data_IF_397268821530
#
_entry.id   IF_397268821530
#
_cell.length_a   1.000
_cell.length_b   1.000
_cell.length_c   1.000
_cell.angle_alpha   90.00
_cell.angle_beta   90.00
_cell.angle_gamma   90.00
#
_symmetry.space_group_name_H-M   'P 1'
#
loop_
_entity.id
_entity.type
_entity.pdbx_description
1 polymer ?
#
# COMPACT_ATOMS: atom_id res chain seq x y z
N UNK A 1 22.45 22.00 -11.45
CA UNK A 1 21.92 20.75 -12.14
C UNK A 1 20.47 20.88 -11.74
N UNK A 2 19.60 20.84 -12.50
CA UNK A 2 17.94 20.45 -12.14
C UNK A 2 17.97 19.01 -11.25
N UNK A 3 17.46 19.30 -10.14
CA UNK A 3 17.00 18.15 -9.54
C UNK A 3 16.28 17.33 -9.90
N UNK A 4 15.99 15.97 -10.10
CA UNK A 4 14.83 15.25 -10.41
C UNK A 4 14.14 14.37 -8.88
N UNK A 5 13.41 15.05 -8.69
CA UNK A 5 12.59 14.85 -7.10
C UNK A 5 11.84 13.56 -7.17
N UNK A 6 11.76 12.78 -6.12
CA UNK A 6 11.50 11.14 -6.50
C UNK A 6 9.66 11.20 -6.16
N UNK A 7 9.21 12.81 -5.89
CA UNK A 7 7.89 12.66 -6.25
C UNK A 7 7.47 13.84 -6.60
N UNK A 8 6.53 13.93 -7.55
CA UNK A 8 6.31 15.18 -8.50
C UNK A 8 4.90 15.99 -7.80
N UNK A 9 4.52 15.88 -6.34
CA UNK A 9 3.78 16.54 -5.96
C UNK A 9 3.50 18.32 -6.31
N UNK A 10 4.28 18.78 -6.13
CA UNK A 10 4.28 20.85 -6.75
C UNK A 10 3.51 21.05 -8.22
N UNK A 11 4.59 19.76 -9.00
CA UNK A 11 4.23 19.75 -10.35
C UNK A 11 2.44 19.37 -10.92
N UNK A 12 2.06 18.11 -10.20
CA UNK A 12 0.67 17.45 -10.32
C UNK A 12 -0.11 19.01 -10.02
N UNK A 13 -0.07 19.91 -8.34
CA UNK A 13 -0.74 20.85 -7.77
C UNK A 13 -0.81 22.28 -8.91
N UNK A 14 0.36 22.12 -9.81
CA UNK A 14 0.29 23.25 -11.00
C UNK A 14 -0.68 23.14 -11.86
N UNK A 15 -0.65 21.59 -12.40
CA UNK A 15 -1.44 21.25 -13.39
C UNK A 15 -3.12 21.31 -12.92
N UNK A 16 -3.00 20.93 -11.59
CA UNK A 16 -4.64 21.17 -11.06
C UNK A 16 -5.27 22.24 -10.32
N UNK A 17 -4.02 22.95 -10.23
CA UNK A 17 -4.75 24.22 -9.39
C UNK A 17 -5.74 25.09 -9.31
N UNK A 18 -6.15 25.35 -10.52
CA UNK A 18 -7.55 25.59 -10.70
C UNK A 18 -8.48 25.03 -10.12
N UNK A 19 -8.72 23.98 -10.50
CA UNK A 19 -10.03 22.57 -10.16
C UNK A 19 -9.90 22.67 -8.38
N UNK A 20 -8.44 22.37 -7.66
CA UNK A 20 -8.35 22.15 -6.53
C UNK A 20 -8.84 23.53 -5.81
N UNK A 21 -8.23 24.42 -6.14
CA UNK A 21 -9.03 25.85 -5.53
C UNK A 21 -10.58 26.12 -5.51
N UNK A 22 -11.22 25.92 -6.81
CA UNK A 22 -12.45 26.06 -7.35
C UNK A 22 -12.93 25.13 -6.09
N UNK A 23 -12.58 23.72 -6.02
CA UNK A 23 -13.67 22.83 -5.49
C UNK A 23 -13.53 23.28 -3.77
N UNK A 24 -12.38 23.66 -3.60
CA UNK A 24 -12.18 24.23 -2.08
C UNK A 24 -12.87 25.18 -1.49
N UNK A 25 -13.10 26.09 -2.22
CA UNK A 25 -13.95 27.31 -2.10
C UNK A 25 -15.47 26.73 -1.92
N UNK A 26 -16.20 26.12 -3.14
CA UNK A 26 -17.31 25.48 -2.75
C UNK A 26 -17.48 24.36 -1.67
N UNK A 27 -16.40 23.63 -0.80
CA UNK A 27 -16.83 22.81 -0.02
C UNK A 27 -16.63 23.77 1.44
N UNK A 28 -15.72 24.55 1.09
CA UNK A 28 -15.89 25.71 2.56
C UNK A 28 -17.57 26.75 2.57
N UNK A 29 -17.61 27.00 1.49
CA UNK A 29 -19.00 28.22 1.33
C UNK A 29 -20.44 26.93 2.22
N UNK A 30 -20.26 25.79 1.86
CA UNK A 30 -21.44 24.95 2.43
C UNK A 30 -21.24 24.78 4.07
N UNK A 31 -20.40 25.03 4.59
CA UNK A 31 -20.05 24.95 6.26
C UNK A 31 -20.09 23.75 6.05
N UNK A 32 -20.43 22.39 5.58
CA UNK A 32 -20.79 20.71 5.64
C UNK A 32 -19.28 20.50 5.43
N UNK A 33 -18.30 20.05 6.17
CA UNK A 33 -16.57 19.70 6.49
C UNK A 33 -16.11 18.33 6.71
N UNK A 34 -17.24 17.79 6.87
CA UNK A 34 -17.42 16.27 7.38
C UNK A 34 -18.41 15.28 7.07
N UNK A 35 -18.40 14.41 6.53
CA UNK A 35 -19.81 13.36 6.25
C UNK A 35 -20.88 13.90 5.15
N UNK A 36 -20.09 14.91 4.02
CA UNK A 36 -21.18 15.66 3.28
C UNK A 36 -20.93 15.38 1.86
N UNK A 37 -21.28 15.59 0.94
CA UNK A 37 -22.07 15.58 -0.64
C UNK A 37 -20.69 14.94 -1.19
N UNK A 38 -19.10 15.17 -1.28
CA UNK A 38 -18.29 14.81 -1.95
C UNK A 38 -17.73 13.57 -1.15
N UNK A 39 -17.62 13.38 0.17
CA UNK A 39 -17.44 12.38 0.89
C UNK A 39 -18.17 11.28 0.42
N UNK A 40 -19.55 11.33 0.68
CA UNK A 40 -20.45 10.16 -0.32
C UNK A 40 -20.45 10.03 -1.34
N UNK A 41 -20.09 10.79 -2.36
CA UNK A 41 -19.37 10.60 -3.83
C UNK A 41 -17.85 9.82 -4.22
N UNK A 42 -17.37 10.33 -3.18
CA UNK A 42 -15.88 9.40 -3.22
C UNK A 42 -15.99 8.52 -2.75
N UNK A 43 -16.64 8.06 -2.11
CA UNK A 43 -16.86 6.30 -1.78
C UNK A 43 -17.65 5.40 -2.80
N UNK A 44 -18.89 6.30 -3.08
CA UNK A 44 -19.30 5.59 -4.72
C UNK A 44 -18.66 5.70 -5.73
N UNK A 45 -17.80 6.38 -6.00
CA UNK A 45 -16.76 6.31 -6.92
C UNK A 45 -15.45 5.22 -6.34
N UNK A 46 -15.28 5.30 -5.64
CA UNK A 46 -14.53 4.16 -5.13
C UNK A 46 -15.12 3.08 -5.17
N UNK A 47 -15.78 2.31 -4.19
CA UNK A 47 -16.65 1.27 -4.39
C UNK A 47 -16.99 0.92 -6.03
N UNK A 48 -17.64 2.11 -6.85
CA UNK A 48 -17.95 1.66 -8.21
C UNK A 48 -16.19 0.90 -9.37
N UNK A 49 -14.97 1.80 -8.49
CA UNK A 49 -13.94 1.73 -9.02
C UNK A 49 -12.95 0.48 -8.77
N UNK A 50 -13.55 -0.26 -7.73
CA UNK A 50 -12.90 -0.96 -7.64
C UNK A 50 -13.48 -2.54 -7.58
N UNK A 51 -15.41 -2.37 -8.09
CA UNK A 51 -16.38 -3.84 -7.74
C UNK A 51 -16.87 -3.90 -6.46
N UNK A 52 -16.65 -2.70 -5.66
CA UNK A 52 -17.01 -3.29 -4.11
C UNK A 52 -18.44 -2.70 -3.71
N UNK A 53 -19.20 -3.35 -3.39
CA UNK A 53 -20.71 -3.29 -3.12
C UNK A 53 -20.18 -2.07 -1.98
N UNK A 54 -19.42 -1.64 -1.55
CA UNK A 54 -19.56 -0.42 0.14
C UNK A 54 -17.83 -0.38 0.06
N UNK A 55 -17.48 0.97 0.14
CA UNK A 55 -16.63 1.66 0.28
C UNK A 55 -16.87 2.82 1.94
N UNK A 56 -15.28 2.99 2.53
CA UNK A 56 -15.52 3.98 3.86
C UNK A 56 -14.45 4.54 3.66
N UNK A 57 -14.42 5.63 3.75
CA UNK A 57 -13.42 6.87 3.90
C UNK A 57 -12.88 6.64 5.55
N UNK A 58 -11.30 6.80 5.29
CA UNK A 58 -11.13 6.60 6.71
C UNK A 58 -9.69 7.84 6.50
N UNK A 59 -9.46 8.21 7.60
CA UNK A 59 -8.06 9.16 7.85
C UNK A 59 -7.03 8.41 7.45
N UNK A 60 -6.62 7.48 7.50
CA UNK A 60 -5.28 6.38 6.73
C UNK A 60 -5.66 5.13 6.37
N UNK A 61 -4.55 4.56 5.58
CA UNK A 61 -4.82 3.28 5.58
C UNK A 61 -4.37 2.53 6.61
N UNK A 62 -3.64 2.78 7.43
CA UNK A 62 -2.82 2.12 9.18
C UNK A 62 -4.85 2.37 9.95
N UNK A 63 -5.44 3.31 9.50
CA UNK A 63 -6.55 3.26 10.80
C UNK A 63 -7.71 2.23 9.86
N UNK A 64 -7.20 1.91 8.47
CA UNK A 64 -8.43 1.17 7.54
C UNK A 64 -7.94 -0.51 7.65
N UNK A 65 -6.38 -0.41 8.20
CA UNK A 65 -6.42 -2.35 8.52
C UNK A 65 -6.49 -2.44 10.50
N UNK A 66 -6.56 -1.20 10.74
CA UNK A 66 -6.79 -1.83 12.17
C UNK A 66 -8.30 -1.69 12.29
N UNK A 67 -8.70 -1.01 11.52
CA UNK A 67 -10.74 -1.18 11.71
C UNK A 67 -11.18 -2.78 11.37
N UNK A 68 -10.33 -2.94 10.21
CA UNK A 68 -10.90 -3.89 9.53
C UNK A 68 -10.07 -5.63 10.43
N UNK A 69 -8.80 -5.38 11.17
CA UNK A 69 -8.52 -6.20 11.88
C UNK A 69 -9.05 -6.46 13.23
N UNK A 70 -9.71 -5.65 14.21
CA UNK A 70 -10.59 -5.67 15.39
C UNK A 70 -11.80 -5.94 14.73
N UNK A 71 -12.65 -5.84 13.69
CA UNK A 71 -13.62 -6.44 13.12
C UNK A 71 -13.17 -8.09 13.05
N UNK A 72 -12.22 -8.24 12.39
CA UNK A 72 -11.95 -9.84 12.41
C UNK A 72 -11.68 -10.53 13.29
N UNK A 73 -11.43 -9.55 14.55
CA UNK A 73 -10.96 -10.11 15.68
C UNK A 73 -12.20 -10.40 17.02
N UNK A 74 -13.57 -9.70 16.43
CA UNK A 74 -14.61 -10.11 17.36
C UNK A 74 -15.69 -11.27 16.60
N UNK A 75 -15.58 -11.34 14.97
CA UNK A 75 -16.04 -12.52 14.30
C UNK A 75 -15.28 -13.84 15.25
N UNK A 76 -13.84 -14.12 15.41
CA UNK A 76 -13.22 -15.27 15.65
C UNK A 76 -13.59 -15.29 16.98
N UNK A 77 -13.59 -14.25 17.91
CA UNK A 77 -14.16 -14.35 19.74
C UNK A 77 -15.81 -14.70 19.67
N UNK A 78 -16.32 -14.15 18.51
CA UNK A 78 -17.85 -15.19 18.85
C UNK A 78 -17.90 -16.05 18.96
N UNK A 79 -17.25 -16.19 17.20
CA UNK A 79 -17.15 -18.07 16.65
C UNK A 79 -16.45 -18.93 18.12
N UNK A 80 -15.26 -18.46 18.58
CA UNK A 80 -15.03 -19.66 19.89
C UNK A 80 -15.72 -19.22 21.13
N UNK A 81 -16.55 -18.43 21.11
CA UNK A 81 -17.61 -18.16 22.42
C UNK A 81 -18.29 -19.07 22.51
N UNK A 82 -18.28 -20.74 21.65
CA UNK A 82 -18.82 -21.34 21.65
C UNK A 82 -19.32 -22.14 23.16
N UNK A 83 -19.39 -22.62 23.85
CA UNK A 83 -19.79 -23.22 25.43
C UNK A 83 -19.08 -24.47 25.57
N UNK A 84 -18.58 -24.94 24.28
CA UNK A 84 -18.59 -26.60 24.33
C UNK A 84 -16.75 -26.26 23.58
N UNK A 85 -15.58 -24.95 23.49
CA UNK A 85 -14.57 -25.01 23.47
C UNK A 85 -13.71 -24.11 24.42
N UNK A 86 -13.08 -24.96 25.22
CA UNK A 86 -12.27 -24.26 26.18
C UNK A 86 -10.36 -23.50 25.81
N UNK A 87 -10.47 -23.90 24.57
CA UNK A 87 -9.13 -22.96 24.19
C UNK A 87 -9.20 -21.52 23.74
N UNK A 88 -9.04 -20.70 24.31
CA UNK A 88 -8.42 -19.74 23.93
C UNK A 88 -7.32 -19.25 23.62
N UNK A 89 -6.89 -19.19 21.87
CA UNK A 89 -6.40 -19.28 21.32
C UNK A 89 -6.00 -17.74 20.81
N UNK A 90 -5.06 -17.08 21.01
CA UNK A 90 -4.96 -15.60 20.65
C UNK A 90 -4.62 -16.02 19.20
N UNK A 91 -5.18 -14.88 18.98
CA UNK A 91 -5.92 -14.83 16.99
C UNK A 91 -4.88 -14.66 16.32
N UNK A 92 -4.19 -15.44 16.06
CA UNK A 92 -2.59 -15.50 15.09
C UNK A 92 -3.52 -14.63 13.72
N UNK A 93 -1.99 -13.95 13.14
CA UNK A 93 -2.42 -13.22 11.82
C UNK A 93 -0.94 -13.91 11.08
N UNK A 94 -0.84 -13.55 9.84
CA UNK A 94 0.29 -13.98 8.71
C UNK A 94 0.39 -12.87 7.66
N UNK A 95 1.19 -12.12 8.08
CA UNK A 95 1.59 -10.79 7.18
C UNK A 95 3.10 -11.14 6.52
N UNK A 96 3.50 -10.09 5.11
CA UNK A 96 4.48 -10.52 4.79
C UNK A 96 6.05 -9.80 5.79
N UNK A 97 6.96 -10.23 5.52
CA UNK A 97 8.44 -9.73 6.18
C UNK A 97 8.54 -8.34 5.47
N UNK A 98 8.26 -8.37 4.02
CA UNK A 98 8.61 -6.96 3.66
C UNK A 98 7.74 -6.23 3.24
N UNK A 99 7.07 -5.04 4.23
CA UNK A 99 6.02 -4.48 3.87
C UNK A 99 6.40 -3.59 4.49
N UNK A 100 5.41 -2.26 4.69
CA UNK A 100 5.25 -0.69 5.48
C UNK A 100 4.86 -1.44 6.81
N UNK A 101 5.84 -0.65 7.86
CA UNK A 101 5.46 -0.98 8.95
C UNK A 101 4.09 -0.75 9.38
N UNK A 102 3.12 0.16 9.13
CA UNK A 102 1.89 0.10 9.04
C UNK A 102 1.15 -0.90 9.04
N UNK A 103 1.29 -2.30 8.43
CA UNK A 103 0.79 -3.37 8.64
C UNK A 103 1.15 -4.29 9.46
N UNK A 104 2.19 -4.02 10.32
CA UNK A 104 2.68 -4.54 11.36
C UNK A 104 1.76 -4.32 12.81
N UNK A 105 1.58 -2.79 12.73
CA UNK A 105 1.19 -1.73 13.63
C UNK A 105 -0.30 -2.25 13.94
N UNK A 106 -0.77 -1.88 12.88
CA UNK A 106 -2.39 -2.66 13.00
C UNK A 106 -3.08 -3.63 13.36
N UNK A 107 -2.09 -4.83 13.35
CA UNK A 107 -2.93 -5.95 13.84
C UNK A 107 -1.74 -6.00 15.64
N UNK A 108 -1.24 -5.41 15.83
CA UNK A 108 -0.57 -5.50 17.25
C UNK A 108 -1.89 -4.89 17.65
N UNK A 109 -2.01 -3.93 17.46
CA UNK A 109 -3.06 -2.52 17.68
C UNK A 109 -4.34 -3.58 18.36
N UNK A 110 -4.87 -4.06 17.00
CA UNK A 110 -5.75 -4.97 17.72
C UNK A 110 -5.62 -6.16 18.33
N UNK A 111 -4.63 -6.12 18.74
CA UNK A 111 -4.55 -7.62 19.80
C UNK A 111 -4.02 -8.68 19.16
N UNK A 112 -3.47 -9.10 18.15
CA UNK A 112 -3.30 -10.25 17.55
C UNK A 112 -1.68 -10.96 17.51
N UNK A 113 -1.72 -12.01 17.78
CA UNK A 113 0.28 -12.47 17.68
C UNK A 113 0.33 -12.34 16.14
N UNK A 114 1.67 -12.10 16.04
CA UNK A 114 2.09 -11.86 14.15
C UNK A 114 3.03 -13.04 14.24
N UNK A 115 2.75 -13.63 12.96
CA UNK A 115 3.41 -14.44 12.00
C UNK A 115 4.21 -13.89 10.98
N UNK A 116 5.43 -13.90 10.66
CA UNK A 116 6.27 -13.12 9.80
C UNK A 116 6.20 -14.51 8.72
N UNK A 117 6.03 -14.15 7.33
CA UNK A 117 6.04 -14.78 6.27
C UNK A 117 7.33 -14.81 5.54
N UNK A 118 7.96 -15.25 4.82
CA UNK A 118 8.85 -14.79 3.59
C UNK A 118 8.74 -14.56 2.92
N UNK A 119 9.15 -13.71 1.52
CA UNK A 119 8.70 -13.46 0.45
C UNK A 119 9.37 -13.96 -0.83
N UNK A 120 8.66 -14.20 -2.03
CA UNK A 120 9.63 -14.56 -3.40
C UNK A 120 10.78 -13.48 -3.20
N UNK A 121 11.46 -13.79 -4.53
CA UNK A 121 12.18 -12.09 -4.67
C UNK A 121 12.06 -10.89 -5.71
N UNK A 122 10.36 -11.12 -6.10
CA UNK A 122 9.58 -9.40 -6.26
C UNK A 122 9.80 -9.13 -4.52
N UNK A 123 9.40 -9.63 -3.39
CA UNK A 123 8.68 -9.01 -2.59
C UNK A 123 7.65 -9.75 -1.97
N UNK A 124 6.79 -10.33 -3.01
CA UNK A 124 5.90 -10.92 -2.44
C UNK A 124 5.29 -11.85 -1.54
N UNK A 125 4.57 -12.11 -0.73
CA UNK A 125 4.69 -13.31 0.60
C UNK A 125 4.62 -14.50 -0.60
N UNK A 126 4.89 -15.25 0.29
CA UNK A 126 4.89 -16.61 -0.39
C UNK A 126 3.70 -17.21 0.46
N UNK A 127 2.95 -17.85 -0.71
CA UNK A 127 1.70 -18.50 -0.56
C UNK A 127 1.30 -20.15 -0.29
N UNK A 128 2.91 -20.91 -0.79
CA UNK A 128 2.81 -22.16 -1.33
C UNK A 128 3.52 -23.18 -0.06
N UNK A 129 3.62 -22.66 1.15
CA UNK A 129 4.31 -23.47 2.40
C UNK A 129 3.20 -24.02 2.63
N UNK A 130 2.83 -25.64 2.81
CA UNK A 130 1.71 -26.32 3.02
C UNK A 130 1.74 -26.73 4.49
N UNK A 131 2.65 -26.50 4.91
CA UNK A 131 2.59 -25.98 6.23
C UNK A 131 1.44 -24.78 6.66
N UNK A 132 0.55 -24.40 5.83
CA UNK A 132 -0.59 -23.08 5.90
C UNK A 132 -1.66 -23.62 5.48
N UNK A 133 -2.13 -24.90 5.36
CA UNK A 133 -3.19 -25.33 4.94
C UNK A 133 -4.35 -25.55 6.54
N UNK A 134 -3.89 -24.70 7.44
CA UNK A 134 -4.73 -24.28 8.32
C UNK A 134 -5.53 -22.50 7.90
N UNK A 135 -5.95 -23.23 7.23
CA UNK A 135 -7.16 -21.75 6.92
C UNK A 135 -8.25 -21.09 8.27
N UNK A 136 -7.75 -21.49 9.68
CA UNK A 136 -8.13 -21.31 10.50
C UNK A 136 -7.55 -19.78 10.86
N UNK A 137 -6.36 -19.22 10.52
CA UNK A 137 -5.39 -18.09 10.83
C UNK A 137 -5.66 -17.30 9.54
N UNK A 138 -6.15 -15.96 10.31
CA UNK A 138 -5.87 -14.69 9.79
C UNK A 138 -4.91 -14.10 8.44
N UNK A 139 -4.99 -13.62 7.51
CA UNK A 139 -3.73 -13.65 6.55
C UNK A 139 -4.13 -11.98 6.36
N UNK A 140 -2.96 -11.47 6.37
CA UNK A 140 -2.96 -10.54 5.60
C UNK A 140 -2.27 -10.12 3.94
N UNK A 141 -2.65 -9.78 3.09
CA UNK A 141 -1.54 -9.89 1.61
C UNK A 141 -1.47 -8.47 1.40
N UNK A 142 -0.12 -8.19 1.02
CA UNK A 142 -0.36 -7.01 0.54
C UNK A 142 0.53 -6.61 -0.53
N UNK A 143 0.43 -6.31 -1.88
CA UNK A 143 0.80 -6.09 -2.94
C UNK A 143 1.51 -4.99 -2.96
N UNK A 144 3.12 -5.41 -2.74
CA UNK A 144 3.91 -4.49 -2.52
C UNK A 144 4.80 -4.31 -4.27
N UNK A 145 5.16 -2.26 -4.04
CA UNK A 145 5.19 -1.75 -4.73
C UNK A 145 4.38 -1.85 -6.14
N UNK A 146 2.83 -2.29 -5.58
CA UNK A 146 2.22 -2.30 -6.78
C UNK A 146 1.42 -3.52 -7.69
N UNK A 147 2.56 -4.54 -7.38
CA UNK A 147 2.27 -6.04 -7.83
C UNK A 147 0.85 -6.13 -7.38
N UNK A 148 0.28 -7.10 -8.29
CA UNK A 148 -1.04 -8.23 -7.87
C UNK A 148 -0.45 -9.14 -7.82
N UNK A 149 -0.68 -9.56 -5.89
CA UNK A 149 -0.28 -10.81 -5.40
C UNK A 149 -1.23 -11.91 -6.35
N UNK A 150 -0.35 -12.88 -6.27
CA UNK A 150 -1.40 -13.94 -6.75
C UNK A 150 -1.64 -14.94 -5.85
N UNK A 151 -3.22 -15.05 -5.73
CA UNK A 151 -3.19 -15.81 -4.34
C UNK A 151 -4.70 -16.91 -5.54
N UNK A 152 -4.11 -18.72 -4.95
CA UNK A 152 -4.67 -19.27 -5.47
C UNK A 152 -5.54 -20.06 -4.25
N UNK A 153 -7.05 -20.50 -4.62
CA UNK A 153 -7.69 -20.58 -3.33
C UNK A 153 -8.96 -19.52 -2.91
N UNK A 154 -9.58 -20.08 -2.33
CA UNK A 154 -10.58 -19.57 -1.35
C UNK A 154 -10.06 -18.34 -0.63
N UNK A 155 -10.68 -17.22 0.01
CA UNK A 155 -9.65 -15.90 0.72
C UNK A 155 -10.41 -16.20 1.88
N UNK A 156 -11.25 -17.19 1.97
CA UNK A 156 -11.43 -16.84 3.97
C UNK A 156 -10.90 -16.27 4.45
N UNK A 157 -10.85 -15.69 5.68
CA UNK A 157 -10.18 -14.61 6.76
C UNK A 157 -8.99 -14.34 6.06
N UNK A 158 -9.38 -13.28 5.33
CA UNK A 158 -8.48 -12.43 4.55
C UNK A 158 -8.27 -10.98 4.16
N UNK A 159 -7.39 -10.27 5.18
CA UNK A 159 -7.49 -8.93 4.45
C UNK A 159 -6.45 -8.47 3.39
N UNK A 160 -6.63 -7.76 3.00
CA UNK A 160 -6.16 -7.31 1.59
C UNK A 160 -5.03 -5.82 1.54
N UNK A 161 -4.06 -5.83 2.32
CA UNK A 161 -3.37 -4.44 2.13
C UNK A 161 -2.86 -3.82 0.68
N UNK A 162 -4.02 -2.80 -0.09
CA UNK A 162 -4.30 -2.64 -0.89
C UNK A 162 -3.27 -1.38 -1.43
N UNK A 163 -2.88 -0.73 -0.10
CA UNK A 163 -2.28 0.69 -0.43
C UNK A 163 -0.95 1.09 -1.44
N UNK A 164 -0.74 0.04 -2.02
CA UNK A 164 0.24 0.27 -3.14
C UNK A 164 -0.64 -0.45 -4.63
N UNK A 165 -1.55 -1.10 -4.73
CA UNK A 165 -1.84 -2.16 -5.86
C UNK A 165 -3.19 -1.67 -6.20
N UNK A 166 -4.06 -1.42 -5.67
CA UNK A 166 -5.50 -1.63 -5.22
C UNK A 166 -6.67 -1.31 -6.55
N UNK A 167 -5.81 -0.64 -7.57
CA UNK A 167 -5.91 -0.01 -8.97
C UNK A 167 -5.88 -1.41 -10.21
N UNK A 168 -5.35 -2.67 -9.42
CA UNK A 168 -5.07 -3.26 -10.20
C UNK A 168 -5.73 -4.99 -9.67
N UNK A 169 -6.01 -4.49 -8.43
CA UNK A 169 -6.43 -5.43 -7.26
C UNK A 169 -7.72 -6.19 -8.06
N UNK A 170 -7.83 -7.69 -8.56
CA UNK A 170 -8.94 -8.18 -8.92
C UNK A 170 -10.13 -9.34 -7.32
N UNK A 171 -9.41 -9.20 -6.30
CA UNK A 171 -9.95 -9.77 -5.65
C UNK A 171 -9.81 -8.45 -4.52
N UNK A 172 -10.79 -8.41 -3.08
CA UNK A 172 -11.09 -8.07 -1.96
C UNK A 172 -10.54 -8.46 -0.94
N UNK A 173 -10.77 -9.67 -0.79
CA UNK A 173 -10.75 -10.74 0.87
C UNK A 173 -11.67 -10.16 1.29
N UNK A 174 -11.87 -10.17 2.59
CA UNK A 174 -12.77 -9.59 3.50
C UNK A 174 -13.44 -8.41 3.58
N UNK A 175 -11.88 -7.56 2.77
CA UNK A 175 -11.62 -6.27 3.12
C UNK A 175 -10.44 -5.92 2.53
N UNK A 176 -10.25 -4.70 1.70
CA UNK A 176 -9.02 -4.28 1.08
C UNK A 176 -8.61 -3.13 1.82
N UNK A 177 -7.87 -2.91 2.19
CA UNK A 177 -7.28 -1.12 2.49
C UNK A 177 -6.79 -0.19 1.60
N UNK A 178 -7.19 0.82 1.64
CA UNK A 178 -6.22 1.83 0.32
C UNK A 178 -5.76 2.40 1.26
N UNK A 179 -4.66 3.61 0.22
CA UNK A 179 -3.88 4.48 1.01
C UNK A 179 -4.30 5.66 0.16
N UNK A 180 -4.52 6.87 0.67
CA UNK A 180 -4.87 7.77 -0.22
C UNK A 180 -3.30 9.10 0.32
N UNK A 181 -2.30 8.27 0.94
CA UNK A 181 -1.26 9.19 1.30
C UNK A 181 -0.70 9.72 0.25
N UNK A 182 0.13 11.21 0.22
CA UNK A 182 0.55 12.18 -0.95
C UNK A 182 1.44 11.03 -1.82
N UNK A 183 2.16 9.99 -1.29
CA UNK A 183 3.11 9.19 -1.87
C UNK A 183 2.35 8.43 -2.92
N UNK A 184 1.05 7.67 -2.93
CA UNK A 184 0.44 7.02 -3.80
C UNK A 184 -0.35 7.62 -5.07
N UNK A 185 -0.57 6.44 -5.66
CA UNK A 185 -1.49 6.73 -7.43
C UNK A 185 -2.02 7.65 -7.26
N UNK A 186 -2.89 7.76 -6.38
CA UNK A 186 -4.10 8.91 -6.16
C UNK A 186 -4.07 9.66 -4.60
N UNK A 187 -3.36 10.71 -4.84
CA UNK A 187 -2.83 11.39 -3.54
C UNK A 187 -3.70 12.26 -3.46
N UNK A 188 -4.42 12.05 -1.53
CA UNK A 188 -4.90 13.28 -1.04
C UNK A 188 -4.11 14.24 -0.62
N UNK A 189 -4.52 15.59 -0.02
CA UNK A 189 -3.98 16.87 0.19
C UNK A 189 -3.30 16.90 1.75
N UNK A 190 -3.19 15.60 2.39
CA UNK A 190 -3.11 15.03 3.63
C UNK A 190 -2.97 13.73 3.70
N UNK A 191 -3.27 12.93 5.01
CA UNK A 191 -3.51 11.72 5.16
C UNK A 191 -4.78 11.32 4.91
N UNK A 192 -5.21 9.98 3.82
CA UNK A 192 -6.10 9.36 3.54
C UNK A 192 -6.13 7.56 3.59
N UNK A 193 -7.49 7.09 3.43
CA UNK A 193 -7.59 6.27 3.86
C UNK A 193 -8.96 5.52 3.13
N UNK A 194 -9.49 4.61 2.89
CA UNK A 194 -10.59 4.03 2.89
C UNK A 194 -10.37 2.75 2.96
N UNK A 195 -11.26 1.27 3.41
CA UNK A 195 -11.61 0.61 3.40
C UNK A 195 -12.98 0.13 2.01
N UNK A 196 -12.47 -0.75 1.28
CA UNK A 196 -13.62 -1.19 0.56
C UNK A 196 -13.86 -2.97 0.48
N UNK A 197 -14.90 -3.29 0.46
CA UNK A 197 -15.62 -4.69 1.12
C UNK A 197 -16.88 -5.07 0.27
N UNK A 198 -17.05 -5.85 0.08
CA UNK A 198 -18.27 -6.44 -0.11
C UNK A 198 -19.40 -7.07 0.85
N UNK A 199 -18.43 -7.36 2.55
CA UNK A 199 -19.21 -7.64 3.67
C UNK A 199 -20.12 -6.70 3.93
N UNK A 200 -21.31 -6.34 4.69
CA UNK A 200 -22.44 -5.61 4.71
C UNK A 200 -21.87 -5.56 6.28
N UNK A 201 -21.25 -6.66 7.20
CA UNK A 201 -21.21 -6.68 8.48
C UNK A 201 -20.01 -5.32 9.10
N UNK A 202 -18.54 -6.14 7.71
CA UNK A 202 -17.41 -5.21 7.78
C UNK A 202 -17.69 -3.95 7.86
N UNK A 203 -18.86 -3.72 7.02
CA UNK A 203 -19.18 -1.84 6.55
C UNK A 203 -19.79 -1.51 7.70
N UNK A 204 -20.98 -1.93 8.06
CA UNK A 204 -21.81 -0.96 9.38
C UNK A 204 -20.77 -1.27 10.61
N UNK A 205 -19.87 -2.23 10.69
CA UNK A 205 -18.67 -1.91 11.68
C UNK A 205 -18.11 -0.83 11.83
N UNK A 206 -17.03 -0.13 10.62
CA UNK A 206 -16.37 0.37 10.13
C UNK A 206 -17.56 1.44 10.12
N UNK A 207 -18.22 1.92 9.54
CA UNK A 207 -18.84 2.89 9.70
C UNK A 207 -19.33 3.48 11.15
N UNK A 208 -19.31 2.70 12.21
CA UNK A 208 -20.07 3.16 13.44
C UNK A 208 -18.91 3.47 13.83
N UNK A 209 -17.30 2.33 13.59
CA UNK A 209 -16.50 2.83 14.57
C UNK A 209 -15.24 3.77 14.27
N UNK A 210 -15.46 3.99 13.05
CA UNK A 210 -14.27 5.47 12.46
C UNK A 210 -15.32 6.81 13.53
N UNK A 211 -16.22 6.66 13.80
CA UNK A 211 -16.93 7.68 14.67
C UNK A 211 -17.53 7.84 15.68
N UNK A 212 -16.70 7.02 16.71
CA UNK A 212 -16.74 6.90 17.95
C UNK A 212 -17.62 6.12 18.67
N UNK A 213 -18.49 5.08 18.10
CA UNK A 213 -19.74 4.80 17.59
C UNK A 213 -20.66 5.15 18.01
N UNK A 214 -20.97 6.38 17.41
CA UNK A 214 -21.52 7.71 17.25
C UNK A 214 -23.25 6.73 16.78
N UNK A 215 -23.61 5.64 16.36
CA UNK A 215 -24.83 5.48 15.65
C UNK A 215 -25.88 4.94 17.03
N UNK A 216 -25.60 4.47 17.52
CA UNK A 216 -26.02 3.18 19.07
C UNK A 216 -25.19 3.54 20.12
N UNK A 217 -24.13 3.89 20.30
CA UNK A 217 -22.86 3.60 21.27
C UNK A 217 -23.31 2.55 21.84
N UNK A 218 -23.30 1.62 21.19
CA UNK A 218 -22.93 0.23 21.75
C UNK A 218 -22.02 -0.79 21.54
N UNK A 219 -21.17 0.15 20.66
CA UNK A 219 -19.42 0.34 20.61
C UNK A 219 -18.49 1.25 20.76
N UNK A 220 -17.05 0.69 21.11
CA UNK A 220 -16.33 1.55 21.15
C UNK A 220 -15.72 2.00 19.61
N UNK A 221 -14.95 3.20 19.44
CA UNK A 221 -14.84 3.64 18.13
C UNK A 221 -13.51 4.49 18.21
N UNK A 222 -12.93 4.61 17.36
CA UNK A 222 -11.95 5.80 17.12
C UNK A 222 -12.67 7.31 16.45
N UNK A 223 -12.27 8.55 16.29
CA UNK A 223 -12.77 9.71 15.27
C UNK A 223 -11.53 9.27 14.37
N UNK A 224 -11.92 9.17 13.14
CA UNK A 224 -11.05 8.38 12.31
C UNK A 224 -11.73 8.46 10.59
N UNK A 225 -12.81 9.97 10.49
CA UNK A 225 -13.60 10.31 9.49
C UNK A 225 -12.33 10.77 8.57
N UNK A 226 -12.10 10.90 7.46
CA UNK A 226 -11.72 11.42 6.06
C UNK A 226 -12.38 13.36 6.15
N UNK A 227 -11.81 14.14 6.01
CA UNK A 227 -12.29 15.37 5.56
C UNK A 227 -13.04 15.44 4.77
N UNK A 228 -14.06 16.36 4.45
CA UNK A 228 -14.74 16.72 3.36
C UNK A 228 -13.70 17.52 2.33
N UNK A 229 -12.87 18.29 2.55
CA UNK A 229 -11.97 19.01 1.79
C UNK A 229 -10.88 18.07 0.70
N UNK A 230 -10.26 16.64 1.50
CA UNK A 230 -9.64 15.81 1.22
C UNK A 230 -10.40 14.48 0.01
N UNK A 231 -11.49 14.78 0.79
CA UNK A 231 -12.70 13.87 -0.47
C UNK A 231 -12.83 14.32 -1.95
N UNK A 232 -12.99 15.98 -1.63
CA UNK A 232 -13.48 16.55 -2.86
C UNK A 232 -12.03 16.98 -4.07
N UNK A 233 -10.65 16.79 -3.07
CA UNK A 233 -9.46 17.24 -3.50
C UNK A 233 -9.31 15.27 -4.58
N UNK A 234 -9.81 14.45 -4.03
CA UNK A 234 -9.51 13.67 -4.41
C UNK A 234 -10.71 13.14 -5.88
N UNK A 235 -11.52 13.66 -5.20
CA UNK A 235 -12.83 13.61 -6.70
C UNK A 235 -12.20 14.25 -8.30
N UNK A 236 -11.24 15.38 -7.71
CA UNK A 236 -10.50 16.25 -9.09
C UNK A 236 -9.48 15.15 -9.36
N UNK A 237 -8.96 14.75 -8.77
CA UNK A 237 -7.97 13.85 -8.79
C UNK A 237 -8.66 12.59 -9.57
N UNK A 238 -9.42 11.83 -9.58
CA UNK A 238 -10.32 10.71 -10.18
C UNK A 238 -10.21 10.77 -11.97
N UNK A 239 -10.81 12.37 -12.32
CA UNK A 239 -10.69 12.15 -13.19
C UNK A 239 -8.92 12.04 -14.22
N UNK A 240 -8.30 11.94 -13.47
CA UNK A 240 -6.62 12.20 -14.42
C UNK A 240 -5.90 10.35 -14.49
N UNK A 241 -6.69 9.93 -13.08
CA UNK A 241 -6.33 8.37 -12.70
C UNK A 241 -6.00 7.78 -14.04
N UNK A 242 -6.85 7.69 -14.99
CA UNK A 242 -6.56 6.68 -16.08
C UNK A 242 -5.10 7.29 -16.86
N UNK A 243 -4.64 8.16 -16.86
CA UNK A 243 -3.78 9.15 -17.78
C UNK A 243 -2.28 8.69 -16.95
N UNK A 244 -2.48 9.20 -15.37
CA UNK A 244 -1.58 9.06 -14.87
C UNK A 244 -0.87 7.44 -14.87
N UNK A 245 -1.80 6.28 -14.32
CA UNK A 245 -1.44 5.07 -14.44
C UNK A 245 -1.22 4.51 -16.12
N UNK A 246 -1.73 5.02 -16.99
CA UNK A 246 -1.45 5.15 -18.38
C UNK A 246 0.50 5.48 -18.24
N UNK A 247 0.80 6.90 -17.95
CA UNK A 247 1.94 7.12 -17.58
C UNK A 247 3.08 6.59 -16.99
N UNK A 248 2.58 5.81 -15.75
CA UNK A 248 3.54 5.18 -14.68
C UNK A 248 3.65 3.75 -15.70
N UNK A 249 3.27 3.32 -16.77
CA UNK A 249 3.21 2.54 -17.16
C UNK A 249 4.27 2.58 -18.23
N UNK A 250 4.28 3.78 -19.14
CA UNK A 250 5.21 3.81 -20.08
C UNK A 250 6.89 3.87 -19.57
N UNK A 251 7.14 4.54 -18.23
CA UNK A 251 7.92 4.90 -17.91
C UNK A 251 8.63 3.78 -17.10
N UNK A 252 7.77 2.67 -16.32
CA UNK A 252 8.25 1.33 -15.85
C UNK A 252 8.49 -0.03 -17.24
N UNK A 253 7.98 0.36 -18.44
CA UNK A 253 8.14 -0.26 -19.24
C UNK A 253 9.67 0.09 -20.06
N UNK A 254 10.01 1.51 -19.93
CA UNK A 254 11.25 2.43 -20.46
C UNK A 254 11.93 1.58 -19.96
N UNK A 255 11.74 1.72 -18.30
CA UNK A 255 13.25 1.23 -17.38
C UNK A 255 13.51 0.04 -17.78
N UNK A 256 12.34 -0.84 -17.76
CA UNK A 256 12.68 -2.59 -18.01
C UNK A 256 13.18 -2.80 -18.95
N UNK A 257 12.81 -2.33 -20.46
CA UNK A 257 13.80 -2.56 -21.26
C UNK A 257 15.28 -1.75 -21.68
N UNK A 258 15.57 -0.44 -20.65
CA UNK A 258 16.81 -0.39 -20.73
C UNK A 258 17.69 -0.87 -19.61
N UNK A 259 17.20 -1.45 -18.22
CA UNK A 259 17.83 -2.37 -17.74
C UNK A 259 17.75 -3.99 -17.66
N UNK A 260 17.23 -4.42 -19.03
CA UNK A 260 17.39 -5.40 -19.04
C UNK A 260 18.82 -6.52 -19.53
N UNK A 261 19.95 -5.95 -19.13
CA UNK A 261 21.12 -6.34 -19.87
C UNK A 261 22.00 -6.03 -18.43
N UNK A 262 21.69 -5.24 -17.70
CA UNK A 262 22.34 -4.96 -16.29
C UNK A 262 22.02 -6.07 -15.28
N UNK A 263 23.64 -5.92 -14.21
CA UNK A 263 23.40 -6.54 -13.21
C UNK A 263 22.72 -6.03 -12.03
N UNK A 264 21.28 -6.15 -12.53
CA UNK A 264 20.35 -5.33 -11.65
C UNK A 264 19.19 -6.25 -11.54
N UNK A 265 18.13 -6.68 -10.95
CA UNK A 265 17.56 -7.01 -10.90
C UNK A 265 15.64 -6.21 -10.18
N UNK A 266 15.04 -6.17 -11.74
CA UNK A 266 14.05 -5.18 -11.45
C UNK A 266 12.99 -6.00 -10.69
N UNK A 267 12.04 -5.62 -9.60
CA UNK A 267 11.16 -6.54 -8.75
C UNK A 267 9.71 -6.69 -9.72
N UNK A 268 9.51 -5.24 -10.52
CA UNK A 268 8.49 -5.28 -11.38
C UNK A 268 8.38 -6.35 -12.67
N UNK A 269 9.82 -7.22 -12.88
CA UNK A 269 9.87 -7.43 -14.54
C UNK A 269 8.82 -8.54 -15.16
N UNK A 270 8.71 -9.55 -13.91
CA UNK A 270 7.93 -10.85 -14.03
C UNK A 270 6.62 -10.25 -14.10
N UNK A 271 5.78 -8.83 -13.24
CA UNK A 271 4.34 -8.62 -13.04
C UNK A 271 3.90 -8.35 -14.34
N UNK A 272 2.70 -9.20 -14.83
CA UNK A 272 2.43 -8.46 -15.63
C UNK A 272 1.08 -8.09 -15.60
N UNK A 273 0.61 -7.75 -14.53
CA UNK A 273 -0.37 -6.91 -13.54
C UNK A 273 -0.04 -5.74 -12.43
N UNK A 274 0.27 -4.71 -12.71
CA UNK A 274 0.97 -4.06 -11.63
C UNK A 274 0.55 -2.32 -11.52
N UNK A 275 0.43 -1.87 -10.92
CA UNK A 275 0.21 -0.48 -10.37
C UNK A 275 1.25 0.79 -10.45
N UNK A 276 1.89 0.03 -10.74
CA UNK A 276 3.46 1.18 -10.95
C UNK A 276 3.42 2.19 -10.01
N UNK A 277 3.57 1.72 -8.52
CA UNK A 277 3.44 2.62 -7.71
C UNK A 277 4.41 3.19 -6.96
N UNK A 278 5.87 2.02 -7.24
CA UNK A 278 7.11 2.21 -7.24
C UNK A 278 7.76 1.75 -8.26
N UNK A 279 8.72 1.70 -8.39
CA UNK A 279 9.60 0.94 -9.56
C UNK A 279 11.00 0.85 -8.71
N UNK A 280 10.91 -0.59 -8.30
CA UNK A 280 12.19 -0.89 -7.27
C UNK A 280 13.20 -1.81 -7.67
N UNK A 281 14.47 -1.56 -7.82
CA UNK A 281 15.38 -2.43 -7.72
C UNK A 281 15.76 -3.41 -7.38
N UNK A 282 16.74 -4.28 -7.11
CA UNK A 282 18.00 -4.76 -6.46
C UNK A 282 19.32 -5.06 -6.98
N UNK A 283 20.19 -4.73 -6.21
CA UNK A 283 21.96 -5.12 -6.43
C UNK A 283 22.79 -4.45 -5.40
N UNK A 284 23.24 -5.51 -5.36
CA UNK A 284 24.51 -5.65 -4.42
C UNK A 284 25.07 -4.70 -3.80
N UNK A 285 25.32 -3.50 -4.99
CA UNK A 285 25.80 -2.42 -5.05
C UNK A 285 24.81 -1.67 -4.60
N UNK A 286 24.17 -1.47 -3.96
CA UNK A 286 22.70 -0.40 -3.48
C UNK A 286 23.43 0.98 -2.74
N UNK A 287 24.31 0.91 -2.14
CA UNK A 287 24.89 1.87 -1.45
C UNK A 287 25.91 3.20 -2.74
N UNK A 288 26.68 2.35 -3.18
CA UNK A 288 27.30 3.32 -4.45
C UNK A 288 26.39 3.62 -5.25
N UNK A 289 25.06 2.68 -6.40
CA UNK A 289 24.26 3.34 -6.62
C UNK A 289 23.68 4.38 -6.35
N UNK A 290 22.89 4.40 -5.07
CA UNK A 290 22.42 5.29 -4.31
C UNK A 290 23.27 7.11 -4.57
N UNK A 291 24.78 6.62 -4.01
CA UNK A 291 25.34 7.76 -4.60
C UNK A 291 25.30 8.73 -5.48
N UNK A 292 26.09 7.68 -6.10
CA UNK A 292 26.14 7.72 -7.83
C UNK A 292 24.92 8.62 -8.33
N UNK A 293 23.40 8.36 -8.27
CA UNK A 293 22.32 8.68 -8.81
C UNK A 293 22.33 10.14 -7.61
N UNK A 294 22.05 10.15 -6.38
CA UNK A 294 22.16 11.20 -5.57
C UNK A 294 23.35 12.78 -6.54
N UNK A 295 24.31 11.95 -6.64
CA UNK A 295 25.27 13.39 -7.20
C UNK A 295 24.96 13.43 -8.72
N UNK A 296 24.02 12.58 -9.60
CA UNK A 296 23.60 12.58 -10.59
C UNK A 296 22.19 13.92 -10.25
N UNK A 297 21.77 14.35 -9.36
CA UNK A 297 21.03 14.89 -9.07
C UNK A 297 19.14 14.40 -9.01
N UNK A 298 19.67 13.06 -8.93
CA UNK A 298 18.19 12.20 -9.06
C UNK A 298 17.77 12.05 -7.25
N UNK A 299 16.69 12.23 -7.23
CA UNK A 299 16.20 11.38 -5.62
C UNK A 299 16.21 10.41 -5.79
N UNK A 300 16.47 9.44 -4.90
CA UNK A 300 16.15 8.11 -4.67
C UNK A 300 16.11 7.89 -3.15
N UNK A 301 15.20 6.65 -3.05
CA UNK A 301 14.94 5.95 -1.75
C UNK A 301 14.40 4.51 -1.38
N UNK A 302 15.21 4.06 -0.45
CA UNK A 302 14.65 3.05 0.16
C UNK A 302 13.76 2.52 0.75
N UNK A 303 12.95 0.91 0.11
CA UNK A 303 11.89 0.68 0.67
C UNK A 303 12.09 -0.29 0.23
N UNK A 304 12.44 -1.52 1.59
CA UNK A 304 12.21 -0.28 2.83
C UNK A 304 13.95 -0.96 3.40
N UNK A 305 14.41 -0.19 4.08
CA UNK A 305 15.49 -0.47 4.66
C UNK A 305 16.07 -2.33 5.87
N UNK A 306 14.99 -2.58 6.30
CA UNK A 306 14.93 -3.13 7.09
C UNK A 306 13.70 -4.05 6.56
N UNK A 307 13.57 -5.56 6.92
CA UNK A 307 12.45 -6.24 7.00
C UNK A 307 12.32 -6.41 8.44
N UNK A 308 10.66 -6.69 8.47
CA UNK A 308 9.43 -6.47 9.86
C UNK A 308 10.15 -7.32 10.99
N UNK A 309 10.82 -8.32 10.54
CA UNK A 309 12.11 -8.95 11.78
C UNK A 309 12.87 -8.66 11.86
N UNK A 310 13.72 -7.99 11.15
CA UNK A 310 14.92 -6.81 11.62
C UNK A 310 14.53 -5.16 12.77
N UNK A 311 13.07 -5.04 12.89
CA UNK A 311 12.80 -3.70 13.39
C UNK A 311 12.75 -4.16 15.28
N UNK A 312 13.26 -3.07 15.71
CA UNK A 312 12.70 -3.12 17.29
C UNK A 312 11.84 -3.66 17.87
N UNK A 313 10.86 -3.43 17.09
CA UNK A 313 9.03 -3.68 17.64
C UNK A 313 8.74 -5.23 17.25
N UNK A 314 9.52 -5.53 16.67
CA UNK A 314 9.52 -7.31 16.29
C UNK A 314 10.34 -8.46 17.57
N UNK A 315 10.93 -7.54 18.58
CA UNK A 315 11.64 -8.34 19.55
C UNK A 315 10.73 -9.47 20.01
N UNK A 316 9.39 -9.58 20.08
CA UNK A 316 8.52 -10.03 20.88
C UNK A 316 7.69 -10.33 20.03
N UNK A 317 7.87 -11.10 18.64
CA UNK A 317 7.22 -12.02 17.60
C UNK A 317 8.42 -13.09 17.20
N UNK A 318 7.86 -14.28 17.65
CA UNK A 318 8.68 -15.33 17.39
C UNK A 318 8.88 -15.17 15.73
N UNK A 319 10.05 -15.63 15.47
CA UNK A 319 10.77 -15.84 14.06
C UNK A 319 11.51 -16.47 14.44
N UNK A 320 11.35 -17.47 12.94
CA UNK A 320 11.96 -18.54 12.79
C UNK A 320 13.10 -17.94 11.67
N UNK A 321 14.50 -17.45 12.04
CA UNK A 321 15.49 -16.42 10.90
C UNK A 321 15.53 -17.64 9.54
N UNK A 322 15.92 -18.79 9.63
CA UNK A 322 16.18 -19.70 8.14
C UNK A 322 14.91 -19.53 7.39
N UNK A 323 13.80 -19.39 8.02
CA UNK A 323 12.52 -19.25 7.00
C UNK A 323 12.38 -17.74 6.87
N UNK A 324 12.84 -16.67 7.19
CA UNK A 324 12.57 -15.42 5.82
C UNK A 324 14.17 -14.95 5.42
N UNK A 325 14.60 -15.96 5.08
CA UNK A 325 16.07 -15.27 4.18
C UNK A 325 15.99 -14.59 3.10
N UNK A 326 15.19 -14.82 2.30
CA UNK A 326 14.57 -14.23 1.07
C UNK A 326 14.64 -12.60 1.26
N UNK A 327 13.40 -12.25 2.26
CA UNK A 327 12.89 -11.03 2.59
C UNK A 327 14.20 -10.13 3.16
N UNK A 328 14.70 -10.64 4.39
CA UNK A 328 16.36 -10.71 4.59
C UNK A 328 17.19 -10.13 3.85
N UNK A 329 17.51 -11.05 2.58
CA UNK A 329 18.38 -10.73 1.54
C UNK A 329 18.60 -9.50 1.18
N UNK A 330 17.02 -9.50 0.59
CA UNK A 330 15.75 -8.45 -0.28
C UNK A 330 16.23 -6.85 0.30
N UNK A 331 16.21 -6.71 1.31
CA UNK A 331 16.31 -5.70 1.86
C UNK A 331 17.74 -4.67 1.99
N UNK A 332 18.86 -5.28 1.65
CA UNK A 332 19.89 -4.63 1.64
C UNK A 332 20.54 -4.44 0.08
N UNK A 333 19.60 -5.06 -0.57
CA UNK A 333 19.58 -4.40 -2.13
C UNK A 333 18.94 -3.72 -2.79
N UNK A 334 17.69 -3.46 -2.33
CA UNK A 334 16.81 -2.81 -2.25
C UNK A 334 16.74 -0.87 -2.67
N UNK A 335 16.55 -0.15 -3.88
CA UNK A 335 16.53 0.62 -4.30
C UNK A 335 15.16 0.93 -5.19
N UNK A 336 15.08 2.37 -4.63
CA UNK A 336 13.38 2.81 -5.64
C UNK A 336 14.18 3.95 -6.54
N UNK A 337 13.54 3.84 -7.69
CA UNK A 337 14.00 4.68 -8.73
C UNK A 337 12.79 6.04 -8.73
N UNK A 338 12.58 7.44 -9.29
CA UNK A 338 11.49 7.87 -9.50
C UNK A 338 10.30 7.34 -10.52
N UNK A 339 9.33 7.65 -10.16
CA UNK A 339 8.41 7.16 -10.90
C UNK A 339 6.97 7.43 -10.72
N UNK A 340 6.62 8.50 -11.43
CA UNK A 340 5.15 9.39 -10.98
C UNK A 340 5.01 10.27 -12.52
N UNK A 341 3.73 10.60 -13.12
CA UNK A 341 2.66 10.62 -14.03
C UNK A 341 3.89 12.09 -14.75
N UNK A 342 4.15 13.57 -13.73
CA UNK A 342 4.82 14.58 -14.04
C UNK A 342 6.41 14.31 -14.56
N UNK A 343 6.84 12.97 -14.52
CA UNK A 343 8.28 12.85 -14.85
C UNK A 343 8.14 13.25 -16.49
N UNK A 344 8.93 14.27 -16.72
CA UNK A 344 9.22 14.76 -18.55
C UNK A 344 10.28 13.12 -18.99
N UNK A 345 10.19 13.03 -20.50
CA UNK A 345 10.32 12.45 -20.95
C UNK A 345 12.00 11.91 -20.65
N UNK A 346 12.57 13.68 -20.98
CA UNK A 346 14.13 13.53 -21.10
C UNK A 346 14.48 13.60 -19.39
N UNK A 347 13.64 13.64 -18.45
CA UNK A 347 14.21 13.18 -16.72
C UNK A 347 14.07 11.69 -16.94
N UNK A 348 13.29 10.57 -17.83
CA UNK A 348 13.07 9.65 -17.68
C UNK A 348 14.10 8.97 -18.04
N UNK A 349 14.72 9.59 -19.56
CA UNK A 349 16.15 8.94 -20.42
C UNK A 349 17.10 9.11 -19.24
N UNK A 350 17.46 10.47 -18.87
CA UNK A 350 18.27 10.76 -17.67
C UNK A 350 18.43 9.76 -17.07
N UNK A 351 17.16 9.55 -15.95
CA UNK A 351 17.38 8.75 -15.07
C UNK A 351 18.57 6.96 -15.52
N UNK A 352 17.98 6.45 -16.92
CA UNK A 352 17.80 5.63 -17.06
C UNK A 352 19.48 5.38 -17.79
N UNK A 353 19.66 6.65 -18.47
CA UNK A 353 20.87 6.93 -18.56
C UNK A 353 22.28 6.88 -17.42
N UNK A 354 21.96 7.42 -16.55
CA UNK A 354 23.03 7.49 -15.44
C UNK A 354 23.19 6.08 -14.30
N UNK A 355 21.90 5.56 -14.58
CA UNK A 355 21.68 3.69 -13.77
C UNK A 355 22.80 3.06 -15.02
N UNK A 356 21.95 3.41 -16.20
CA UNK A 356 22.78 2.09 -17.55
C UNK A 356 24.69 2.64 -17.15
N UNK A 357 24.98 4.06 -17.39
CA UNK A 357 26.19 4.53 -17.07
C UNK A 357 26.83 4.46 -15.65
N UNK A 358 26.73 4.06 -14.15
CA UNK A 358 27.01 3.31 -13.30
C UNK A 358 27.77 1.71 -13.24
N UNK A 359 26.49 0.74 -13.75
CA UNK A 359 26.91 -0.65 -14.33
C UNK A 359 27.76 -0.83 -15.49
N UNK A 360 28.02 0.45 -16.37
CA UNK A 360 28.72 0.06 -17.39
C UNK A 360 30.36 0.55 -17.28
N UNK A 361 30.31 1.39 -16.44
CA UNK A 361 32.11 1.92 -16.13
C UNK A 361 32.56 1.47 -14.78
N UNK A 362 31.56 1.14 -14.01
CA UNK A 362 32.03 -0.43 -12.45
C UNK A 362 32.56 -1.42 -13.30
N UNK A 363 32.94 -1.94 -14.41
CA UNK A 363 33.17 -3.11 -14.88
C UNK A 363 34.91 -2.88 -14.86
N UNK A 364 35.65 -2.05 -14.92
CA UNK A 364 37.14 -1.70 -15.20
C UNK A 364 37.80 -1.37 -13.79
N UNK A 365 37.43 -1.54 -12.60
CA UNK A 365 37.69 -1.29 -11.62
C UNK A 365 38.46 -2.76 -10.63
#
# INVERSE_FOLDING_TARGET
MHKIPFFGLDRQYRNLKSEILDVTDKVLETGTWMNGPYTSAFESWLAMKTGANFAITVHSCTQALEIMAKWARIDHDDMMNDENNDSVIDPIVRIPNITYVATLNAFLNAGYEVQLIDTDKNGLMLHNDTSLDDFTKNTCIVGLYGARPQVNGNLGNTIIDGAQHWLVADNLGDGMAISFDPTKNLPSSGNGGAIVTNNRDLYDFAYSYRSNGKHDHTMYGTNSRMSELDCAHLLVRTKHIENWQWRRKEIRHYYLDEFKNLDLHCLSRNSMVHADQKFVVYTERKKELFEHLTNAGIDVKIHYEKALSELPLAKNIEVKPDMLSTSVMLTKGLLSLPIYPELTDGEVEYIAKEVKKFFTYSVHH
#
